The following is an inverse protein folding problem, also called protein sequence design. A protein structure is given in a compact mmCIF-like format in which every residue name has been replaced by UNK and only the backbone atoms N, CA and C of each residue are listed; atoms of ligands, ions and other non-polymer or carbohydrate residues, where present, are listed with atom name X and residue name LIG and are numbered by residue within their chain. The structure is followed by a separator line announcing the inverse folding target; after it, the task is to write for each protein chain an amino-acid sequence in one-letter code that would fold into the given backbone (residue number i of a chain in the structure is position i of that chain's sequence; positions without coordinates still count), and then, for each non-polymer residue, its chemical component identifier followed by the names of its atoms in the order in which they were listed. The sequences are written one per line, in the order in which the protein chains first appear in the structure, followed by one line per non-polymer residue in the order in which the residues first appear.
data_IF_810331652721
#
_entry.id   IF_810331652721
#
_cell.length_a   1.000
_cell.length_b   1.000
_cell.length_c   1.000
_cell.angle_alpha   90.00
_cell.angle_beta   90.00
_cell.angle_gamma   90.00
#
_symmetry.space_group_name_H-M   'P 1'
#
loop_
_entity.id
_entity.type
_entity.pdbx_description
1 polymer ?
#
# COMPACT_ATOMS: atom_id res chain seq x y z
N UNK A 1 2.18 -32.57 -17.41
CA UNK A 1 2.28 -31.39 -17.23
C UNK A 1 1.65 -30.69 -16.04
N UNK A 2 1.75 -29.83 -15.55
CA UNK A 2 1.44 -29.43 -14.44
C UNK A 2 0.61 -27.77 -14.20
N UNK A 3 0.51 -27.56 -15.24
CA UNK A 3 -0.16 -25.80 -15.79
C UNK A 3 -1.40 -25.65 -15.70
N UNK A 4 -2.32 -26.56 -15.24
CA UNK A 4 -3.76 -26.43 -15.28
C UNK A 4 -4.12 -26.36 -14.13
N UNK A 5 -3.84 -25.98 -13.00
CA UNK A 5 -3.98 -25.55 -11.58
C UNK A 5 -3.52 -24.30 -10.98
N UNK A 6 -2.73 -23.60 -11.97
CA UNK A 6 -2.88 -22.20 -11.40
C UNK A 6 -4.01 -21.40 -12.29
N UNK A 7 -5.34 -21.89 -11.80
CA UNK A 7 -6.64 -20.68 -11.92
C UNK A 7 -6.72 -20.07 -10.46
N UNK A 8 -6.53 -18.88 -10.31
CA UNK A 8 -7.65 -18.02 -9.58
C UNK A 8 -7.56 -18.72 -8.04
N UNK A 9 -6.95 -18.75 -7.51
CA UNK A 9 -6.93 -17.64 -5.78
C UNK A 9 -6.35 -16.45 -6.46
N UNK A 10 -7.78 -15.49 -6.46
CA UNK A 10 -8.20 -14.27 -6.27
C UNK A 10 -7.17 -14.33 -4.90
N UNK A 11 -6.12 -13.73 -4.92
CA UNK A 11 -4.95 -13.43 -3.67
C UNK A 11 -6.08 -12.83 -2.61
N UNK A 12 -5.81 -14.12 -1.50
CA UNK A 12 -6.44 -13.41 0.07
C UNK A 12 -5.49 -12.35 0.06
N UNK A 13 -4.72 -11.50 -0.68
CA UNK A 13 -4.28 -10.01 -0.25
C UNK A 13 -4.15 -9.14 -1.45
N UNK A 14 -4.53 -8.07 -0.68
CA UNK A 14 -4.48 -6.72 -1.56
C UNK A 14 -2.71 -5.66 -1.25
N UNK A 15 -2.51 -5.70 -2.49
CA UNK A 15 -1.03 -4.07 -2.32
C UNK A 15 -1.60 -3.43 -2.15
N UNK A 16 -0.87 -3.05 -1.20
CA UNK A 16 -1.05 -1.09 -0.81
C UNK A 16 0.60 -1.23 -0.56
N UNK A 17 0.42 0.44 -1.09
CA UNK A 17 2.07 1.15 -1.08
C UNK A 17 2.48 1.66 0.32
N UNK A 18 3.73 1.77 0.87
CA UNK A 18 3.50 1.73 2.19
C UNK A 18 4.66 3.34 1.62
N UNK A 19 4.48 4.34 2.75
CA UNK A 19 5.42 5.44 2.88
C UNK A 19 7.03 5.39 3.34
N UNK A 20 7.37 3.89 3.08
CA UNK A 20 8.78 3.64 3.17
C UNK A 20 9.76 4.17 2.31
N UNK A 21 11.12 4.73 2.94
CA UNK A 21 11.80 6.12 1.74
C UNK A 21 11.56 6.44 0.92
N UNK A 22 11.51 6.67 -0.46
CA UNK A 22 11.01 7.23 -1.78
C UNK A 22 9.45 6.63 -2.18
N UNK A 23 8.96 5.80 -1.23
CA UNK A 23 7.82 5.71 -1.58
C UNK A 23 6.47 6.98 -0.80
N UNK A 24 7.22 7.57 0.20
CA UNK A 24 6.20 8.76 0.16
C UNK A 24 6.28 9.55 -1.18
N UNK A 25 7.37 9.73 -1.86
CA UNK A 25 7.23 10.56 -3.60
C UNK A 25 7.08 10.33 -4.26
N UNK A 26 6.96 8.84 -4.31
CA UNK A 26 6.25 7.73 -5.32
C UNK A 26 4.60 8.01 -5.30
N UNK A 27 4.02 7.60 -3.86
CA UNK A 27 2.64 8.28 -3.46
C UNK A 27 2.13 9.01 -3.80
N UNK A 28 2.83 10.54 -3.74
CA UNK A 28 2.93 11.89 -4.27
C UNK A 28 2.84 11.92 -5.65
N UNK A 29 3.54 11.28 -6.68
CA UNK A 29 3.73 11.27 -7.87
C UNK A 29 2.56 10.89 -8.37
N UNK A 30 2.14 9.69 -7.90
CA UNK A 30 0.88 8.65 -8.36
C UNK A 30 -0.65 9.81 -8.29
N UNK A 31 -0.72 10.47 -7.27
CA UNK A 31 -1.62 10.94 -7.08
C UNK A 31 -1.85 12.25 -7.90
N UNK A 32 -0.68 12.35 -8.72
CA UNK A 32 -0.55 13.89 -9.50
C UNK A 32 -0.71 13.08 -10.64
N UNK A 33 -0.49 11.93 -11.27
CA UNK A 33 -0.10 11.18 -12.59
C UNK A 33 -1.53 11.38 -13.13
N UNK A 34 -2.32 11.95 -14.25
CA UNK A 34 -3.01 11.41 -15.17
C UNK A 34 -3.13 10.91 -16.53
N UNK A 35 -1.74 10.59 -16.99
CA UNK A 35 -1.30 9.86 -18.19
C UNK A 35 -0.95 8.62 -18.00
N UNK A 36 -1.82 7.98 -18.40
CA UNK A 36 -2.00 6.20 -18.08
C UNK A 36 -0.26 5.89 -18.53
N UNK A 37 0.39 6.42 -19.44
CA UNK A 37 2.02 5.76 -19.97
C UNK A 37 2.58 6.38 -18.28
N UNK A 38 2.62 7.28 -17.83
CA UNK A 38 3.45 7.56 -16.63
C UNK A 38 2.63 6.77 -15.51
N UNK A 39 1.57 6.56 -15.38
CA UNK A 39 1.17 5.76 -13.72
C UNK A 39 1.13 4.22 -14.26
N UNK A 40 1.62 4.12 -15.16
CA UNK A 40 1.87 2.32 -15.58
C UNK A 40 3.64 2.31 -15.41
N UNK A 41 4.43 4.03 -15.32
CA UNK A 41 5.73 3.49 -14.63
C UNK A 41 6.22 3.85 -13.69
N UNK A 42 4.84 4.97 -13.33
CA UNK A 42 4.74 4.78 -11.35
C UNK A 42 4.47 3.30 -10.55
N UNK A 43 3.42 2.79 -11.34
CA UNK A 43 3.32 1.85 -10.70
C UNK A 43 4.23 0.42 -10.56
N UNK A 44 4.87 0.36 -11.73
CA UNK A 44 6.11 -0.42 -11.56
C UNK A 44 7.02 -0.34 -10.96
N UNK A 45 7.48 1.30 -10.29
CA UNK A 45 8.19 1.27 -9.52
C UNK A 45 7.67 1.25 -7.96
N UNK A 46 5.98 1.32 -7.86
CA UNK A 46 5.85 1.30 -6.69
C UNK A 46 6.24 -0.22 -6.09
N UNK A 47 6.32 -1.14 -6.89
CA UNK A 47 5.65 -2.79 -6.87
C UNK A 47 6.97 -2.88 -5.49
N UNK A 48 8.09 -2.25 -5.53
CA UNK A 48 8.96 -2.63 -4.76
C UNK A 48 8.62 -1.76 -3.06
N UNK A 49 7.98 -0.84 -2.95
CA UNK A 49 7.74 -0.11 -1.76
C UNK A 49 5.90 -0.83 -1.49
N UNK A 50 5.60 -2.03 -2.05
CA UNK A 50 4.39 -2.93 -1.80
C UNK A 50 4.16 -3.18 -0.89
N UNK A 51 3.61 -3.57 0.30
CA UNK A 51 3.22 -4.79 1.52
C UNK A 51 1.61 -5.46 0.83
N UNK A 52 1.43 -6.91 1.13
CA UNK A 52 0.46 -7.45 0.51
C UNK A 52 -0.24 -7.60 2.30
N UNK A 53 -1.85 -7.17 2.41
CA UNK A 53 -2.67 -7.45 3.12
C UNK A 53 -3.60 -8.34 3.31
N UNK A 54 -3.75 -8.96 4.20
CA UNK A 54 -5.14 -9.93 3.61
C UNK A 54 -6.46 -9.00 3.64
N UNK A 55 -7.34 -9.57 3.13
CA UNK A 55 -8.51 -9.08 2.56
C UNK A 55 -9.56 -8.21 3.89
N UNK A 56 -9.43 -9.17 4.86
CA UNK A 56 -10.02 -8.43 6.33
C UNK A 56 -9.32 -7.34 6.99
N UNK A 57 -7.59 -7.45 6.69
CA UNK A 57 -7.36 -6.69 7.61
C UNK A 57 -7.11 -5.61 6.51
N UNK A 58 -7.08 -5.39 4.95
CA UNK A 58 -7.57 -4.61 4.10
C UNK A 58 -8.93 -3.96 4.59
N UNK A 59 -9.94 -4.64 4.26
CA UNK A 59 -11.33 -3.88 4.79
C UNK A 59 -11.34 -3.22 6.28
N UNK A 60 -10.47 -3.56 6.89
CA UNK A 60 -10.49 -3.12 8.72
C UNK A 60 -9.88 -1.55 8.58
N UNK A 61 -8.74 -1.62 7.96
CA UNK A 61 -8.12 -0.76 7.87
C UNK A 61 -8.34 0.21 6.49
N UNK A 62 -9.29 0.11 6.04
CA UNK A 62 -10.29 0.92 4.70
C UNK A 62 -11.60 2.03 5.71
N UNK A 63 -11.77 0.76 6.82
CA UNK A 63 -12.74 1.44 7.33
C UNK A 63 -12.05 2.97 8.05
N UNK A 64 -11.27 2.02 8.36
CA UNK A 64 -10.36 2.89 9.96
C UNK A 64 -9.84 4.15 8.91
N UNK A 65 -10.18 4.41 7.69
CA UNK A 65 -9.07 5.39 7.01
C UNK A 65 -7.51 5.14 6.94
N UNK A 66 -7.11 4.26 7.28
CA UNK A 66 -5.70 4.07 7.80
C UNK A 66 -4.99 3.35 6.51
N UNK A 67 -5.85 3.19 4.99
CA UNK A 67 -5.92 2.79 3.60
C UNK A 67 -6.40 3.72 3.37
N UNK A 68 -5.99 4.96 1.75
CA UNK A 68 -7.08 5.35 1.24
C UNK A 68 -6.21 5.32 -0.53
N UNK A 69 -7.08 5.59 -1.68
CA UNK A 69 -7.32 5.55 -2.78
C UNK A 69 -5.57 6.36 -2.98
N UNK A 70 -5.02 6.54 -3.60
CA UNK A 70 -3.85 7.39 -4.23
C UNK A 70 -4.36 8.03 -5.22
N UNK A 71 -5.30 8.04 -6.05
CA UNK A 71 -6.35 8.63 -7.00
C UNK A 71 -7.48 7.83 -7.27
N UNK A 72 -8.61 8.78 -7.21
CA UNK A 72 -10.00 7.84 -7.23
C UNK A 72 -10.48 7.14 -8.51
N UNK A 73 -11.12 5.83 -8.04
CA UNK A 73 -11.33 4.82 -9.27
C UNK A 73 -10.22 3.97 -9.65
N UNK A 74 -8.73 4.28 -9.27
CA UNK A 74 -7.73 3.82 -9.62
C UNK A 74 -7.72 2.15 -8.98
N UNK A 75 -8.24 1.69 -7.92
CA UNK A 75 -7.94 1.16 -6.87
C UNK A 75 -6.05 0.77 -6.61
N UNK A 76 -5.16 1.67 -6.80
CA UNK A 76 -4.42 2.15 -6.12
C UNK A 76 -3.84 2.25 -4.66
N UNK A 77 -3.75 1.80 -3.81
CA UNK A 77 -4.01 2.35 -2.34
C UNK A 77 -2.97 2.54 -1.81
N UNK A 78 -3.00 3.25 -0.76
CA UNK A 78 -1.80 3.75 0.15
C UNK A 78 -1.41 3.83 1.58
N UNK A 79 -1.03 3.52 2.66
CA UNK A 79 -1.06 3.16 3.86
C UNK A 79 -0.79 5.10 4.10
N UNK A 80 -1.62 5.51 4.94
CA UNK A 80 -1.54 7.36 5.64
C UNK A 80 -0.59 6.62 6.61
N UNK A 81 0.37 7.75 6.67
CA UNK A 81 1.94 7.82 7.18
C UNK A 81 1.46 7.49 8.95
N UNK A 82 0.41 8.30 9.40
CA UNK A 82 0.26 7.58 10.68
C UNK A 82 -0.17 6.11 11.41
N UNK A 83 -0.01 5.53 10.02
CA UNK A 83 -0.08 3.76 10.12
C UNK A 83 1.24 3.39 10.17
N UNK A 84 2.07 3.71 9.52
CA UNK A 84 3.38 3.70 9.17
C UNK A 84 4.25 2.99 10.55
N UNK A 85 4.86 2.05 10.52
CA UNK A 85 6.39 2.04 11.42
C UNK A 85 7.01 1.37 10.65
N UNK A 86 8.45 1.84 10.97
CA UNK A 86 10.01 1.29 10.03
C UNK A 86 9.95 0.13 11.11
N UNK A 87 10.04 -0.32 12.11
CA UNK A 87 10.09 -1.41 12.33
C UNK A 87 9.33 -2.40 12.13
N UNK A 88 7.97 -2.24 12.21
CA UNK A 88 6.80 -3.45 12.28
C UNK A 88 5.79 -3.16 10.63
N UNK A 89 6.59 -2.10 9.94
CA UNK A 89 5.83 -1.77 8.35
C UNK A 89 4.26 -1.22 8.65
N UNK A 90 3.39 -1.93 9.34
CA UNK A 90 2.08 -1.30 9.52
C UNK A 90 1.55 -1.46 10.77
N UNK A 91 1.00 -0.69 11.45
CA UNK A 91 -0.39 -0.99 12.79
C UNK A 91 -1.55 -0.78 12.23
N UNK A 92 -2.68 -1.04 12.65
CA UNK A 92 -3.92 -0.90 13.02
C UNK A 92 -4.24 0.42 14.16
N UNK A 93 -3.22 1.12 14.74
CA UNK A 93 -3.24 2.13 15.65
C UNK A 93 -2.02 2.59 15.00
N UNK A 94 -2.66 4.20 15.38
CA UNK A 94 -2.01 5.32 14.76
C UNK A 94 -0.58 4.78 15.20
N UNK A 95 0.62 4.91 14.80
CA UNK A 95 1.79 5.14 15.60
C UNK A 95 2.29 6.44 16.00
N UNK A 96 1.08 6.91 17.10
CA UNK A 96 2.11 7.86 17.76
C UNK A 96 3.51 7.76 17.90
N UNK A 97 3.84 9.28 17.43
CA UNK A 97 5.37 9.63 17.71
C UNK A 97 6.67 9.23 18.63
N UNK A 98 5.61 8.98 19.79
CA UNK A 98 6.32 8.14 20.92
C UNK A 98 6.64 6.77 20.93
N UNK A 99 6.02 5.87 20.31
CA UNK A 99 7.19 4.69 20.05
C UNK A 99 8.38 4.40 19.31
N UNK A 100 8.53 5.95 18.97
CA UNK A 100 9.96 5.39 18.15
C UNK A 100 11.47 6.28 18.60
N UNK A 101 11.22 6.50 20.29
CA UNK A 101 12.20 7.10 20.71
C UNK A 101 12.49 6.45 22.50
N UNK A 102 12.23 5.18 22.11
CA UNK A 102 13.00 4.58 23.42
C UNK A 102 14.01 3.68 22.72
N UNK A 103 14.87 4.19 22.67
CA UNK A 103 16.60 3.79 22.47
C UNK A 103 17.37 4.63 23.43
#
# INVERSE_FOLDING_TARGET
SAAKTFQVIDSATRGIIVPYRDGEELITELSRAFELKKQYELIKKAQRYSVNLFIDDFDRLMRGKAIREVQENTGIYSLAKEYYSGEFGWSENQVKLMDVFDV
#
